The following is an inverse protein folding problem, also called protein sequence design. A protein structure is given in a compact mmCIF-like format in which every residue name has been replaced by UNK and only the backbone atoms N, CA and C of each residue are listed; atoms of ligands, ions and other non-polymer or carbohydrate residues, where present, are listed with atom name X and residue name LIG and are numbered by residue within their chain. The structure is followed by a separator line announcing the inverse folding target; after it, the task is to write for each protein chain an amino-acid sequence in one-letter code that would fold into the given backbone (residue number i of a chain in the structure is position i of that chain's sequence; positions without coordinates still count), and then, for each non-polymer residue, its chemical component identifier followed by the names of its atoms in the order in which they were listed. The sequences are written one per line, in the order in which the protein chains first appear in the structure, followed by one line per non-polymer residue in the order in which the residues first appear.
data_IF_351856176290
#
_entry.id   IF_351856176290
#
_cell.length_a   1.000
_cell.length_b   1.000
_cell.length_c   1.000
_cell.angle_alpha   90.00
_cell.angle_beta   90.00
_cell.angle_gamma   90.00
#
_symmetry.space_group_name_H-M   'P 1'
#
loop_
_entity.id
_entity.type
_entity.pdbx_description
1 polymer ?
#
# COMPACT_ATOMS: atom_id res chain seq x y z
N UNK A 1 15.68 11.16 1.46
CA UNK A 1 15.26 11.09 -0.33
C UNK A 1 14.88 9.93 -0.45
N UNK A 2 13.45 10.03 -1.15
CA UNK A 2 13.10 8.82 -1.62
C UNK A 2 13.85 8.31 -2.95
N UNK A 3 13.89 7.05 -3.18
CA UNK A 3 14.35 6.53 -4.50
C UNK A 3 13.48 5.68 -5.20
N UNK A 4 13.80 4.37 -5.97
CA UNK A 4 13.12 3.40 -6.71
C UNK A 4 13.49 2.26 -5.89
N UNK A 5 13.15 1.25 -5.66
CA UNK A 5 13.89 0.06 -4.89
C UNK A 5 14.50 -0.15 -5.87
N UNK A 6 15.49 -1.08 -5.69
CA UNK A 6 16.24 -2.41 -5.92
C UNK A 6 16.23 -3.78 -5.51
N UNK A 7 16.89 -4.53 -6.17
CA UNK A 7 16.89 -6.21 -5.47
C UNK A 7 17.22 -6.17 -4.38
N UNK A 8 18.14 -5.36 -3.73
CA UNK A 8 18.53 -5.38 -2.64
C UNK A 8 17.85 -4.92 -1.16
N UNK A 9 16.73 -4.15 -2.26
CA UNK A 9 15.72 -3.81 -0.76
C UNK A 9 14.36 -5.17 -1.18
N UNK A 10 14.72 -5.79 -1.34
CA UNK A 10 13.60 -7.15 -1.72
C UNK A 10 13.72 -7.88 -0.19
N UNK A 11 14.99 -8.09 0.81
CA UNK A 11 15.09 -8.77 1.88
C UNK A 11 14.23 -7.63 3.10
N UNK A 12 14.42 -6.68 2.75
CA UNK A 12 14.00 -5.58 4.14
C UNK A 12 12.44 -5.52 3.93
N UNK A 13 12.24 -5.61 2.86
CA UNK A 13 10.79 -4.93 2.39
C UNK A 13 9.94 -6.02 2.30
N UNK A 14 10.40 -7.58 2.37
CA UNK A 14 10.15 -8.97 2.34
C UNK A 14 9.17 -9.04 4.32
N UNK A 15 10.41 -8.77 5.12
CA UNK A 15 10.31 -8.48 6.26
C UNK A 15 9.74 -8.02 7.08
N UNK A 16 9.55 -6.42 6.98
CA UNK A 16 8.34 -5.22 7.27
C UNK A 16 7.06 -5.98 6.48
N UNK A 17 6.88 -6.33 5.84
CA UNK A 17 5.30 -6.44 5.42
C UNK A 17 5.19 -8.07 5.54
N UNK A 18 5.80 -9.27 6.38
CA UNK A 18 5.03 -10.49 7.11
C UNK A 18 5.18 -9.87 8.27
N UNK A 19 6.20 -8.87 8.80
CA UNK A 19 5.58 -8.65 10.37
C UNK A 19 4.22 -7.86 10.68
N UNK A 20 3.90 -7.08 9.26
CA UNK A 20 2.43 -6.56 9.38
C UNK A 20 1.08 -7.24 8.90
N UNK A 21 1.72 -8.36 8.02
CA UNK A 21 0.49 -9.56 8.11
C UNK A 21 0.52 -10.56 9.29
N UNK A 22 2.08 -10.77 9.95
CA UNK A 22 1.96 -11.79 11.39
C UNK A 22 1.47 -11.30 12.14
N UNK A 23 1.64 -9.51 12.31
CA UNK A 23 0.90 -9.13 13.84
C UNK A 23 0.53 -8.23 13.95
N UNK A 24 -0.66 -7.74 12.88
CA UNK A 24 -2.17 -7.05 12.54
C UNK A 24 -2.91 -7.71 11.75
N UNK A 25 -3.88 -6.50 12.17
CA UNK A 25 -5.35 -6.78 11.05
C UNK A 25 -5.78 -5.38 10.46
N UNK A 26 -4.20 -5.13 9.39
CA UNK A 26 -4.31 -4.03 8.79
C UNK A 26 -4.18 -4.64 7.07
N UNK A 27 -3.71 -6.13 7.16
CA UNK A 27 -3.93 -6.95 6.37
C UNK A 27 -4.60 -7.54 6.26
N UNK A 28 -5.36 -8.33 5.57
CA UNK A 28 -6.56 -9.63 5.67
C UNK A 28 -5.70 -11.06 5.36
N UNK A 29 -4.52 -10.89 4.66
CA UNK A 29 -3.97 -12.47 4.49
C UNK A 29 -3.20 -12.79 5.81
N UNK A 30 -2.98 -14.11 6.09
CA UNK A 30 -2.68 -15.04 6.83
C UNK A 30 -0.98 -15.43 5.86
N UNK A 31 -1.47 -14.89 4.81
CA UNK A 31 -0.09 -15.62 4.35
C UNK A 31 1.45 -15.10 3.46
N UNK A 32 2.29 -15.47 4.25
CA UNK A 32 3.78 -14.35 4.15
C UNK A 32 4.14 -14.31 3.01
N UNK A 33 5.19 -13.25 2.25
CA UNK A 33 5.23 -12.90 1.33
C UNK A 33 6.81 -13.49 0.90
N UNK A 34 7.51 -13.76 -0.22
CA UNK A 34 8.12 -14.69 -0.65
C UNK A 34 9.34 -13.47 -0.78
N UNK A 35 10.65 -13.55 -0.41
CA UNK A 35 11.74 -12.92 -0.91
C UNK A 35 11.83 -12.72 -2.49
N UNK A 36 11.89 -14.04 -3.14
CA UNK A 36 10.83 -14.11 -4.78
C UNK A 36 9.89 -13.45 -5.23
N UNK A 37 9.23 -13.50 -4.71
CA UNK A 37 7.88 -12.56 -4.88
C UNK A 37 8.22 -11.56 -4.95
N UNK A 38 8.63 -10.40 -3.83
CA UNK A 38 9.07 -8.94 -3.53
C UNK A 38 9.93 -8.66 -4.66
N UNK A 39 10.60 -9.78 -5.03
CA UNK A 39 12.04 -9.24 -5.87
C UNK A 39 11.16 -8.90 -7.66
N UNK A 40 10.48 -9.93 -7.88
CA UNK A 40 10.04 -9.83 -8.72
C UNK A 40 8.71 -8.90 -9.15
N UNK A 41 8.11 -8.55 -8.01
CA UNK A 41 7.47 -7.04 -7.73
C UNK A 41 8.42 -6.10 -8.26
N UNK A 42 9.40 -5.47 -7.69
CA UNK A 42 10.69 -4.80 -7.98
C UNK A 42 10.86 -4.62 -9.22
N UNK A 43 10.91 -5.58 -9.98
CA UNK A 43 11.50 -6.02 -11.17
C UNK A 43 10.14 -5.47 -12.09
N UNK A 44 9.10 -5.53 -11.97
CA UNK A 44 7.69 -5.56 -12.67
C UNK A 44 6.76 -4.32 -12.93
N UNK A 45 6.86 -3.63 -11.24
CA UNK A 45 6.46 -2.24 -11.06
C UNK A 45 6.81 -1.52 -10.42
N UNK A 46 6.53 -0.09 -10.32
CA UNK A 46 6.80 1.18 -9.39
C UNK A 46 6.87 0.30 -8.22
N UNK A 47 7.99 0.67 -7.46
CA UNK A 47 8.52 0.52 -5.89
C UNK A 47 9.15 1.68 -5.38
N UNK A 48 8.78 2.19 -4.49
CA UNK A 48 9.33 3.92 -3.84
C UNK A 48 9.70 3.35 -2.92
N UNK A 49 10.81 3.54 -2.09
CA UNK A 49 11.86 2.98 -0.48
C UNK A 49 11.76 4.78 -0.11
N UNK A 50 11.99 4.58 1.45
CA UNK A 50 12.39 5.91 1.82
C UNK A 50 14.41 4.68 2.78
N UNK A 51 14.75 6.15 2.78
CA UNK A 51 15.97 5.13 2.98
C UNK A 51 16.20 4.87 4.48
N UNK A 52 17.01 4.36 4.81
CA UNK A 52 17.67 3.19 6.28
C UNK A 52 16.14 2.03 6.37
N UNK A 53 15.61 1.62 5.12
CA UNK A 53 14.49 0.88 5.60
C UNK A 53 13.10 1.07 6.32
N UNK A 54 13.16 2.57 6.22
CA UNK A 54 11.93 3.06 6.76
C UNK A 54 10.95 2.94 6.42
N UNK A 55 10.63 2.75 4.81
CA UNK A 55 9.35 2.14 4.94
C UNK A 55 9.43 2.45 3.26
N UNK A 56 8.33 1.53 2.65
CA UNK A 56 7.75 1.18 1.06
C UNK A 56 6.41 1.86 0.69
N UNK A 57 6.90 2.38 -0.43
CA UNK A 57 4.62 2.12 -1.69
C UNK A 57 5.15 1.66 -2.95
N UNK A 58 4.17 0.72 -3.17
CA UNK A 58 4.43 0.33 -4.48
C UNK A 58 2.28 0.53 -5.23
N UNK A 59 2.31 0.06 -6.36
CA UNK A 59 0.65 -0.10 -6.63
C UNK A 59 0.69 -1.48 -7.74
N UNK A 60 -0.43 -1.16 -7.97
CA UNK A 60 -0.60 -2.67 -9.27
C UNK A 60 -2.11 -2.23 -9.80
N UNK A 61 -2.58 -3.41 -10.04
CA UNK A 61 -3.57 -3.30 -11.29
C UNK A 61 -4.86 -3.20 -10.01
N UNK A 62 -5.59 -2.13 -10.22
CA UNK A 62 -7.07 -2.28 -9.10
C UNK A 62 -7.84 -3.63 -9.52
N UNK A 63 -8.39 -4.22 -10.98
CA UNK A 63 -8.81 -4.93 -11.53
C UNK A 63 -8.39 -5.45 -13.05
N UNK A 64 -8.34 -6.69 -13.35
CA UNK A 64 -8.14 -7.33 -14.25
C UNK A 64 -8.97 -6.78 -15.54
N UNK A 65 -8.52 -6.68 -16.86
CA UNK A 65 -9.26 -5.77 -17.83
C UNK A 65 -8.45 -4.29 -18.56
N UNK A 66 -8.75 -4.67 -19.33
CA UNK A 66 -7.94 -2.86 -20.19
C UNK A 66 -9.02 -2.10 -19.50
N UNK A 67 -10.61 -2.36 -19.59
CA UNK A 67 -11.17 -1.15 -18.78
C UNK A 67 -10.57 -0.62 -17.59
N UNK A 68 -10.00 -1.09 -17.24
CA UNK A 68 -9.48 -0.80 -15.30
C UNK A 68 -8.03 -0.64 -15.81
N UNK A 69 -7.33 -0.47 -16.52
CA UNK A 69 -5.78 0.20 -16.85
C UNK A 69 -5.32 1.42 -16.24
N UNK A 70 -6.17 2.14 -15.96
CA UNK A 70 -5.64 3.75 -15.57
C UNK A 70 -6.27 3.92 -13.80
N UNK A 71 -6.98 2.36 -13.45
CA UNK A 71 -7.12 2.19 -11.88
C UNK A 71 -6.18 1.72 -11.16
N UNK A 72 -5.65 2.31 -10.51
CA UNK A 72 -4.74 1.35 -9.12
C UNK A 72 -4.49 0.98 -8.15
N UNK A 73 -4.55 0.29 -7.40
CA UNK A 73 -4.75 0.21 -5.77
C UNK A 73 -2.69 -0.28 -5.35
N UNK A 74 -2.99 1.00 -4.35
CA UNK A 74 -1.76 0.70 -3.82
C UNK A 74 -1.56 0.03 -2.62
N UNK A 75 -0.35 0.06 -1.98
CA UNK A 75 0.09 -0.55 -0.74
C UNK A 75 1.10 0.45 -0.33
N UNK A 76 1.27 0.66 1.03
CA UNK A 76 1.98 1.73 1.52
C UNK A 76 2.61 1.12 3.29
N UNK A 77 3.58 0.79 3.23
CA UNK A 77 4.03 0.67 4.92
C UNK A 77 5.12 1.11 5.32
N UNK A 78 5.25 1.79 6.23
CA UNK A 78 6.07 1.99 6.93
C UNK A 78 6.73 1.45 8.12
N UNK A 79 7.95 0.99 8.77
CA UNK A 79 8.42 0.63 9.82
C UNK A 79 7.73 1.31 11.20
N UNK A 80 7.70 0.63 12.44
CA UNK A 80 7.23 1.61 13.58
C UNK A 80 8.36 2.83 13.83
N UNK A 81 9.35 3.27 13.44
CA UNK A 81 10.54 3.91 13.98
C UNK A 81 10.35 5.31 13.04
N UNK A 82 9.75 4.84 11.69
CA UNK A 82 8.81 5.91 10.86
C UNK A 82 7.63 6.75 11.07
N UNK A 83 7.00 6.42 11.39
CA UNK A 83 5.95 6.91 11.98
C UNK A 83 5.57 7.82 12.61
N UNK A 84 4.65 8.77 11.95
CA UNK A 84 4.26 9.75 12.80
C UNK A 84 4.70 11.44 12.73
N UNK A 85 6.26 10.54 11.86
CA UNK A 85 7.22 12.00 11.17
C UNK A 85 6.65 12.66 9.89
N UNK A 86 6.18 12.55 9.27
CA UNK A 86 5.56 12.76 7.95
C UNK A 86 5.77 11.80 6.49
N UNK A 87 6.54 11.22 6.99
CA UNK A 87 7.28 10.06 6.25
C UNK A 87 6.11 9.74 5.11
N UNK A 88 5.24 9.21 5.33
CA UNK A 88 3.83 8.29 4.84
C UNK A 88 3.71 9.73 3.60
N UNK A 89 3.48 10.58 4.09
CA UNK A 89 3.11 11.68 3.12
C UNK A 89 3.37 11.71 2.17
N UNK A 90 4.99 12.17 2.35
CA UNK A 90 6.26 12.42 1.73
C UNK A 90 5.93 10.87 0.54
N UNK A 91 6.16 9.99 1.13
CA UNK A 91 6.13 8.61 0.16
C UNK A 91 4.72 8.32 -0.93
N UNK A 92 3.74 8.68 -0.21
CA UNK A 92 2.43 8.59 -1.03
C UNK A 92 2.53 9.46 -2.06
N UNK A 93 2.79 10.88 -1.30
CA UNK A 93 2.96 11.80 -2.82
C UNK A 93 3.63 11.80 -4.07
N UNK A 94 5.10 11.09 -3.64
CA UNK A 94 6.07 10.66 -4.89
C UNK A 94 5.47 9.38 -5.55
N UNK A 95 4.75 8.54 -4.90
CA UNK A 95 4.54 7.12 -5.71
C UNK A 95 3.03 8.05 -6.55
N UNK A 96 1.99 8.73 -6.23
CA UNK A 96 0.84 9.63 -6.58
C UNK A 96 1.62 10.38 -7.49
N UNK A 97 2.83 11.26 -7.63
CA UNK A 97 3.61 11.38 -8.83
C UNK A 97 4.15 10.58 -9.72
N UNK A 98 4.59 9.40 -9.59
CA UNK A 98 5.09 8.62 -10.73
C UNK A 98 3.60 7.85 -11.23
N UNK A 99 2.47 7.82 -10.61
CA UNK A 99 1.61 7.02 -11.38
C UNK A 99 0.94 8.04 -12.32
N UNK A 100 0.88 9.13 -11.78
CA UNK A 100 0.83 10.73 -13.41
C UNK A 100 1.39 10.72 -13.77
N UNK A 101 3.11 10.00 -13.76
CA UNK A 101 4.04 9.91 -15.33
C UNK A 101 3.48 8.95 -16.05
N UNK A 102 2.93 7.68 -15.15
CA UNK A 102 2.46 6.64 -16.34
C UNK A 102 0.83 6.65 -16.70
N UNK A 103 0.45 7.76 -16.57
CA UNK A 103 -0.97 8.11 -17.27
C UNK A 103 -1.97 7.45 -16.35
N UNK A 104 -1.89 7.23 -15.41
CA UNK A 104 -2.89 6.76 -14.03
C UNK A 104 -3.61 7.52 -13.57
N UNK A 105 -5.10 7.33 -13.35
CA UNK A 105 -6.24 8.28 -13.22
C UNK A 105 -6.36 8.14 -12.00
N UNK A 106 -6.76 6.70 -11.26
CA UNK A 106 -7.16 6.83 -10.21
C UNK A 106 -6.21 5.86 -9.25
N UNK A 107 -6.37 6.57 -8.24
CA UNK A 107 -5.88 5.10 -7.36
C UNK A 107 -6.43 5.27 -5.74
N UNK A 108 -6.47 3.46 -5.90
CA UNK A 108 -7.57 3.03 -4.71
C UNK A 108 -6.54 2.77 -3.65
N UNK A 109 -7.68 2.99 -2.48
CA UNK A 109 -6.53 2.51 -1.21
C UNK A 109 -7.56 1.73 -0.42
N UNK A 110 -7.58 0.46 -0.30
CA UNK A 110 -7.78 -0.89 0.44
C UNK A 110 -7.24 -1.01 1.90
N UNK A 111 -8.69 -0.50 2.95
CA UNK A 111 -8.19 -0.44 4.46
C UNK A 111 -8.95 -1.15 5.16
N UNK A 112 -8.02 -1.94 5.92
CA UNK A 112 -9.02 -2.38 7.10
C UNK A 112 -9.69 -1.55 7.76
N UNK A 113 -11.07 -1.51 8.22
CA UNK A 113 -11.63 -1.20 8.98
C UNK A 113 -11.20 -1.02 10.86
N UNK A 114 -10.16 -1.89 10.97
CA UNK A 114 -9.26 -2.04 11.88
C UNK A 114 -8.58 -0.77 12.02
N UNK A 115 -8.27 0.11 10.55
CA UNK A 115 -7.34 0.77 10.60
C UNK A 115 -7.45 2.01 10.66
N UNK A 116 -7.87 2.84 11.62
CA UNK A 116 -9.10 4.22 11.18
C UNK A 116 -7.59 5.02 10.83
N UNK A 117 -6.54 4.76 11.58
CA UNK A 117 -5.92 5.81 11.13
C UNK A 117 -5.09 6.00 10.09
N UNK A 118 -5.10 4.78 9.20
CA UNK A 118 -4.69 4.92 8.07
C UNK A 118 -6.14 5.16 7.09
N UNK A 119 -7.41 5.62 7.36
CA UNK A 119 -8.61 6.27 6.97
C UNK A 119 -8.21 7.99 6.89
N UNK A 120 -8.07 8.08 8.26
CA UNK A 120 -7.55 10.01 8.54
C UNK A 120 -6.28 10.06 7.57
N UNK A 121 -5.49 9.51 7.32
CA UNK A 121 -4.05 9.90 6.75
C UNK A 121 -4.39 9.96 5.30
N UNK A 122 -5.54 8.93 4.54
CA UNK A 122 -5.86 9.03 3.41
C UNK A 122 -6.59 10.09 3.21
N UNK A 123 -7.96 10.10 3.90
CA UNK A 123 -8.53 11.70 4.31
C UNK A 123 -7.86 12.88 3.90
N UNK A 124 -6.45 13.15 4.89
CA UNK A 124 -5.87 14.47 4.51
C UNK A 124 -5.12 14.44 3.40
N UNK A 125 -4.59 13.43 2.57
CA UNK A 125 -4.17 13.39 1.23
C UNK A 125 -5.28 13.84 -0.05
N UNK A 126 -6.29 13.92 0.64
CA UNK A 126 -7.58 14.30 -0.33
C UNK A 126 -7.81 12.60 -1.12
N UNK A 127 -7.61 11.79 -0.53
CA UNK A 127 -8.62 10.27 -0.74
C UNK A 127 -10.36 10.79 -0.52
N UNK A 128 -11.03 10.11 -0.78
CA UNK A 128 -12.33 9.97 -0.41
C UNK A 128 -13.02 8.49 -0.03
N UNK A 129 -13.72 8.48 0.69
CA UNK A 129 -14.40 7.06 1.02
C UNK A 129 -15.11 7.26 -0.33
N UNK A 130 -15.50 5.55 -0.55
CA UNK A 130 -16.58 5.45 -1.57
C UNK A 130 -16.98 3.70 -1.51
N UNK A 131 -16.76 3.37 -0.56
CA UNK A 131 -17.23 1.94 0.16
C UNK A 131 -17.03 1.62 1.39
N UNK A 132 -17.88 1.03 2.45
CA UNK A 132 -17.08 0.24 3.31
C UNK A 132 -18.02 -1.14 2.92
N UNK A 133 -17.60 -2.21 3.21
CA UNK A 133 -17.50 -3.62 2.75
C UNK A 133 -17.77 -4.11 3.78
N UNK A 134 -18.87 -4.46 5.07
CA UNK A 134 -18.97 -5.42 5.82
C UNK A 134 -18.51 -6.47 5.83
N UNK A 135 -17.69 -7.17 6.90
CA UNK A 135 -17.50 -8.23 7.36
C UNK A 135 -17.15 -9.09 5.75
N UNK A 136 -16.04 -8.89 5.12
CA UNK A 136 -15.47 -9.10 3.52
C UNK A 136 -14.24 -9.96 3.99
N UNK A 137 -13.45 -9.62 5.12
CA UNK A 137 -12.24 -9.92 5.20
C UNK A 137 -12.24 -11.01 6.58
N UNK A 138 -11.60 -11.94 7.24
CA UNK A 138 -11.38 -12.73 7.88
C UNK A 138 -10.17 -12.77 8.68
N UNK A 139 -9.71 -12.68 9.67
CA UNK A 139 -8.75 -13.22 10.40
C UNK A 139 -8.26 -13.06 11.97
N UNK A 140 -7.56 -13.97 12.68
CA UNK A 140 -7.90 -13.96 13.86
C UNK A 140 -8.77 -14.80 14.46
N UNK A 141 -9.90 -15.11 13.44
CA UNK A 141 -11.41 -15.26 14.04
C UNK A 141 -12.05 -14.46 14.22
N UNK A 142 -11.96 -13.10 13.81
CA UNK A 142 -12.49 -11.76 13.29
C UNK A 142 -13.12 -11.61 11.73
N UNK A 143 -14.67 -11.43 11.77
CA UNK A 143 -14.92 -10.60 10.98
C UNK A 143 -14.34 -9.06 10.62
N UNK A 144 -13.72 -8.36 9.38
CA UNK A 144 -13.11 -7.94 9.19
C UNK A 144 -13.83 -6.93 8.21
N UNK A 145 -14.48 -5.30 8.04
CA UNK A 145 -14.43 -4.53 7.08
C UNK A 145 -13.43 -4.07 6.31
N UNK A 146 -13.87 -3.76 4.88
CA UNK A 146 -12.82 -3.41 3.83
C UNK A 146 -13.68 -1.94 3.47
N UNK A 147 -12.49 -0.35 4.01
CA UNK A 147 -13.06 0.47 3.46
C UNK A 147 -12.51 0.36 2.12
N UNK A 148 -12.96 0.76 0.80
CA UNK A 148 -12.57 1.41 -0.13
C UNK A 148 -12.30 3.17 -0.45
N UNK A 149 -11.01 4.03 -0.27
CA UNK A 149 -11.32 5.13 -0.20
C UNK A 149 -10.03 5.60 -1.91
N UNK A 150 -10.55 6.33 -2.91
CA UNK A 150 -9.85 6.86 -3.55
C UNK A 150 -9.74 8.12 -4.46
N UNK A 151 -8.72 8.76 -5.09
CA UNK A 151 -8.56 9.48 -5.06
C UNK A 151 -7.85 10.23 -6.88
N UNK A 152 -8.27 11.08 -7.34
CA UNK A 152 -8.29 11.38 -8.70
C UNK A 152 -6.58 11.75 -9.19
N UNK A 153 -6.09 11.37 -9.85
CA UNK A 153 -4.55 12.11 -9.67
C UNK A 153 -4.52 13.05 -10.44
#
# INVERSE_FOLDING_TARGET
MIGAATADDADWITSLWNEVIADTFVTFTTEPKSQTAIAEMIATRPVLVLPDAMGFATYGPFRAGPGYAATIEHTILLSPRAQGQGHGRTLLTALMNTARGEQKHIMVAGISGANPGAIAFHAALGFQQVAQMPEVGRKGGQWLDLILMQKQL
#
